data_IF_568821369738
#
_entry.id   IF_568821369738
#
_cell.length_a   1.000
_cell.length_b   1.000
_cell.length_c   1.000
_cell.angle_alpha   90.00
_cell.angle_beta   90.00
_cell.angle_gamma   90.00
#
_symmetry.space_group_name_H-M   'P 1'
#
loop_
_entity.id
_entity.type
_entity.pdbx_description
1 polymer ?
#
# COMPACT_ATOMS: atom_id res chain seq x y z
N UNK A 1 -53.87 -5.92 34.38
CA UNK A 1 -53.14 -4.86 33.95
C UNK A 1 -51.64 -4.83 34.05
N UNK A 2 -51.03 -4.80 35.12
CA UNK A 2 -49.65 -4.61 35.30
C UNK A 2 -48.60 -6.11 34.27
N UNK A 3 -49.21 -6.99 34.05
CA UNK A 3 -48.20 -8.46 32.79
C UNK A 3 -49.04 -7.59 31.43
N UNK A 4 -50.08 -6.87 31.12
CA UNK A 4 -49.83 -6.57 30.00
C UNK A 4 -48.94 -5.35 29.53
N UNK A 5 -48.93 -4.69 30.21
CA UNK A 5 -47.78 -3.13 30.47
C UNK A 5 -46.76 -3.58 30.43
N UNK A 6 -46.19 -4.77 30.88
CA UNK A 6 -44.47 -5.74 30.97
C UNK A 6 -44.77 -5.82 29.19
N UNK A 7 -45.76 -6.44 29.17
CA UNK A 7 -45.30 -7.07 27.50
C UNK A 7 -44.95 -6.15 26.54
N UNK A 8 -46.06 -5.05 26.54
CA UNK A 8 -45.75 -3.89 25.60
C UNK A 8 -44.28 -2.90 25.89
N UNK A 9 -44.00 -2.95 26.65
CA UNK A 9 -42.74 -2.25 27.30
C UNK A 9 -41.35 -3.13 26.61
N UNK A 10 -41.46 -4.48 27.17
CA UNK A 10 -40.56 -5.40 26.14
C UNK A 10 -40.52 -5.99 24.66
N UNK A 11 -42.11 -5.27 23.83
CA UNK A 11 -42.07 -5.51 23.15
C UNK A 11 -41.92 -3.81 21.97
N UNK A 12 -41.99 -2.60 22.85
CA UNK A 12 -41.40 -1.26 22.95
C UNK A 12 -39.71 -1.12 22.76
N UNK A 13 -39.43 -2.27 23.17
CA UNK A 13 -37.87 -1.95 23.87
C UNK A 13 -37.01 -2.86 22.99
N UNK A 14 -38.07 -4.26 22.03
CA UNK A 14 -37.31 -4.91 20.56
C UNK A 14 -37.88 -3.72 19.37
N UNK A 15 -38.29 -3.06 19.57
CA UNK A 15 -38.56 -2.38 18.34
C UNK A 15 -37.45 -0.99 18.37
N UNK A 16 -37.14 -0.95 19.60
CA UNK A 16 -36.01 0.59 19.66
C UNK A 16 -34.61 -0.04 19.76
N UNK A 17 -34.18 -1.40 19.44
CA UNK A 17 -33.17 -1.72 19.15
C UNK A 17 -32.75 -2.01 17.51
N UNK A 18 -33.92 -1.64 16.69
CA UNK A 18 -33.47 -1.02 14.87
C UNK A 18 -32.56 0.22 15.28
N UNK A 19 -31.93 0.20 15.68
CA UNK A 19 -30.39 1.34 14.93
C UNK A 19 -28.81 0.25 15.31
N UNK A 20 -30.05 -0.24 14.35
CA UNK A 20 -28.76 -0.84 13.41
C UNK A 20 -28.19 0.24 12.67
N UNK A 21 -27.16 1.47 12.89
CA UNK A 21 -26.34 2.02 11.84
C UNK A 21 -26.06 0.90 11.16
N UNK A 22 -26.07 0.65 9.86
CA UNK A 22 -25.88 -0.19 8.91
C UNK A 22 -24.81 -0.57 9.40
N UNK A 23 -24.54 -2.11 9.59
CA UNK A 23 -23.13 -2.55 9.64
C UNK A 23 -22.86 -3.09 8.33
N UNK A 24 -21.68 -1.88 8.13
CA UNK A 24 -20.91 -1.72 6.52
C UNK A 24 -19.82 -3.11 7.22
N UNK A 25 -20.57 -4.41 6.42
CA UNK A 25 -19.91 -5.60 6.57
C UNK A 25 -18.73 -5.31 5.00
N UNK A 26 -17.23 -5.41 5.35
CA UNK A 26 -16.55 -5.31 4.68
C UNK A 26 -16.64 -6.55 3.18
N UNK A 27 -16.09 -5.91 2.03
CA UNK A 27 -16.39 -7.09 0.59
C UNK A 27 -15.35 -7.62 0.93
N UNK A 28 -14.93 -8.64 0.46
CA UNK A 28 -13.63 -9.83 0.09
C UNK A 28 -13.35 -9.50 -1.22
N UNK A 29 -12.06 -8.99 -1.30
CA UNK A 29 -11.56 -9.20 -3.20
C UNK A 29 -10.00 -9.95 -2.64
N UNK A 30 -9.96 -11.10 -3.63
CA UNK A 30 -8.42 -11.70 -3.29
C UNK A 30 -7.88 -11.63 -1.86
N UNK A 31 -6.72 -10.96 -1.28
CA UNK A 31 -5.86 -11.21 -0.41
C UNK A 31 -6.88 -9.96 0.91
N UNK A 32 -7.61 -8.84 -0.05
CA UNK A 32 -7.91 -7.77 0.77
C UNK A 32 -9.55 -8.09 1.13
N UNK A 33 -10.08 -7.06 2.74
CA UNK A 33 -10.99 -6.52 2.68
C UNK A 33 -11.42 -5.20 2.27
N UNK A 34 -12.38 -4.26 1.89
CA UNK A 34 -12.49 -3.17 1.29
C UNK A 34 -13.83 -2.50 1.77
N UNK A 35 -14.44 -1.41 1.93
CA UNK A 35 -15.64 -0.74 2.06
C UNK A 35 -15.88 0.56 0.94
N UNK A 36 -16.77 0.66 0.82
CA UNK A 36 -17.12 1.51 -0.38
C UNK A 36 -17.52 2.97 0.34
N UNK A 37 -17.21 3.58 0.05
CA UNK A 37 -17.02 5.11 0.46
C UNK A 37 -18.00 6.12 -0.54
N UNK A 38 -19.27 6.53 0.21
CA UNK A 38 -20.00 7.51 -0.39
C UNK A 38 -21.19 6.37 -1.29
N UNK A 39 -22.06 6.78 -0.76
CA UNK A 39 -23.20 6.01 -1.95
C UNK A 39 -23.62 6.94 -2.95
N UNK A 40 -23.39 8.24 -3.19
CA UNK A 40 -23.82 9.12 -4.30
C UNK A 40 -22.88 9.69 -5.81
N UNK A 41 -21.59 9.33 -5.56
CA UNK A 41 -20.76 9.35 -6.62
C UNK A 41 -20.31 8.37 -7.64
N UNK A 42 -20.55 8.90 -8.61
CA UNK A 42 -20.07 8.22 -9.91
C UNK A 42 -18.54 7.05 -9.52
N UNK A 43 -17.73 8.02 -8.88
CA UNK A 43 -16.39 7.74 -8.45
C UNK A 43 -16.10 7.32 -6.87
N UNK A 44 -16.91 5.33 -7.15
CA UNK A 44 -17.16 5.11 -5.88
C UNK A 44 -15.44 4.86 -5.19
N UNK A 45 -14.88 5.49 -4.27
CA UNK A 45 -13.70 5.46 -3.92
C UNK A 45 -13.82 3.99 -3.10
N UNK A 46 -12.72 3.10 -2.54
CA UNK A 46 -12.53 2.01 -1.83
C UNK A 46 -11.25 2.59 -0.76
N UNK A 47 -12.07 1.74 0.52
CA UNK A 47 -11.13 1.94 1.85
C UNK A 47 -10.88 0.44 1.49
N UNK A 48 -9.19 0.12 1.60
CA UNK A 48 -9.09 -1.44 2.05
C UNK A 48 -8.95 -1.18 3.52
N UNK A 49 -10.10 -1.85 4.15
CA UNK A 49 -10.20 -2.08 5.81
C UNK A 49 -9.61 -3.63 6.56
N UNK A 50 -9.18 -4.84 5.83
CA UNK A 50 -8.33 -5.38 6.36
C UNK A 50 -7.83 -6.51 5.05
N UNK A 51 -7.54 -7.58 5.92
CA UNK A 51 -6.72 -8.49 4.69
C UNK A 51 -8.06 -9.97 5.09
N UNK A 52 -7.85 -10.72 3.79
CA UNK A 52 -9.10 -11.61 3.87
C UNK A 52 -8.27 -12.86 4.28
N UNK A 53 -9.02 -13.81 4.86
CA UNK A 53 -8.28 -15.22 5.16
C UNK A 53 -7.10 -15.90 4.59
N UNK A 54 -7.39 -15.65 3.42
CA UNK A 54 -6.14 -15.91 2.48
C UNK A 54 -4.64 -14.81 2.43
N UNK A 55 -5.36 -13.49 2.10
CA UNK A 55 -4.28 -12.50 2.47
C UNK A 55 -3.62 -12.77 3.51
N UNK A 56 -4.20 -12.95 4.82
CA UNK A 56 -3.69 -13.49 5.72
C UNK A 56 -2.55 -14.37 6.19
N UNK A 57 -2.48 -15.29 5.35
CA UNK A 57 -1.38 -16.44 4.54
C UNK A 57 -0.72 -16.11 3.91
N UNK A 58 -0.25 -15.13 3.09
CA UNK A 58 0.54 -14.43 2.50
C UNK A 58 1.97 -13.96 3.55
N UNK A 59 2.62 -14.52 2.72
CA UNK A 59 4.38 -14.40 2.86
C UNK A 59 4.52 -12.92 2.00
N UNK A 60 4.19 -12.44 1.17
CA UNK A 60 4.02 -10.99 0.14
C UNK A 60 2.74 -10.55 0.08
N UNK A 61 2.52 -9.23 0.18
CA UNK A 61 1.42 -8.74 0.16
C UNK A 61 1.56 -7.39 -0.66
N UNK A 62 0.70 -7.20 -1.20
CA UNK A 62 0.98 -6.12 -2.51
C UNK A 62 -0.92 -5.09 -2.32
N UNK A 63 -0.21 -4.24 -1.70
CA UNK A 63 -1.07 -3.63 -2.04
C UNK A 63 -2.27 -3.05 -2.64
N UNK A 64 -3.05 -3.15 -3.67
CA UNK A 64 -3.65 -2.91 -4.78
C UNK A 64 -4.21 -1.05 -4.76
N UNK A 65 -4.20 -0.84 -6.08
CA UNK A 65 -4.78 0.34 -6.64
C UNK A 65 -6.44 0.04 -7.14
N UNK A 66 -6.43 -1.11 -7.41
CA UNK A 66 -7.89 -1.65 -8.06
C UNK A 66 -8.44 -2.89 -7.67
N UNK A 67 -9.65 -2.68 -6.81
CA UNK A 67 -10.49 -4.01 -6.24
C UNK A 67 -11.76 -3.74 -6.95
N UNK A 68 -12.21 -5.37 -7.62
CA UNK A 68 -13.28 -5.38 -8.07
C UNK A 68 -13.99 -4.17 -9.04
N UNK A 69 -12.47 -3.92 -10.28
CA UNK A 69 -12.82 -2.48 -10.67
C UNK A 69 -12.79 -1.18 -9.97
N UNK A 70 -12.76 -1.11 -8.97
CA UNK A 70 -13.19 0.14 -8.47
C UNK A 70 -11.52 0.88 -7.62
N UNK A 71 -11.30 1.64 -8.19
CA UNK A 71 -10.02 2.61 -7.47
C UNK A 71 -10.16 2.62 -5.73
N UNK A 72 -9.16 1.66 -5.25
CA UNK A 72 -8.55 1.77 -4.50
C UNK A 72 -7.79 2.63 -3.42
N UNK A 73 -8.08 4.08 -3.00
CA UNK A 73 -8.02 5.44 -2.45
C UNK A 73 -7.56 5.43 -0.57
N UNK A 74 -8.06 4.54 -0.47
CA UNK A 74 -7.23 4.81 1.22
C UNK A 74 -7.04 3.07 1.54
N UNK A 75 -6.00 3.64 2.87
CA UNK A 75 -6.12 2.21 3.94
C UNK A 75 -6.52 2.67 5.14
N UNK A 76 -7.51 1.91 5.30
CA UNK A 76 -8.50 2.15 6.50
C UNK A 76 -9.19 3.29 6.31
N UNK A 77 -10.09 3.73 7.30
CA UNK A 77 -11.23 4.33 7.36
C UNK A 77 -10.99 5.51 8.71
N UNK A 78 -11.67 6.70 8.15
CA UNK A 78 -12.00 7.51 9.61
C UNK A 78 -13.46 7.85 9.93
N UNK A 79 -13.69 6.31 10.94
CA UNK A 79 -15.01 6.67 11.46
C UNK A 79 -14.99 7.59 12.76
N UNK A 80 -16.04 8.21 13.19
CA UNK A 80 -16.25 8.37 15.34
C UNK A 80 -15.94 7.20 15.73
N UNK A 81 -15.91 6.05 15.46
CA UNK A 81 -15.90 5.49 16.66
C UNK A 81 -14.95 4.72 16.83
N UNK A 82 -13.34 5.52 16.16
CA UNK A 82 -12.24 5.13 15.73
C UNK A 82 -11.77 4.13 14.93
N UNK A 83 -10.36 4.19 14.29
CA UNK A 83 -9.97 3.51 13.12
C UNK A 83 -9.52 2.49 13.65
N UNK A 84 -9.44 1.42 12.78
CA UNK A 84 -9.18 -0.02 13.89
C UNK A 84 -7.36 -0.14 12.54
N UNK A 85 -6.77 -0.44 13.30
CA UNK A 85 -5.22 -0.98 12.23
C UNK A 85 -5.58 -1.91 11.43
N UNK A 86 -5.03 -1.98 9.86
CA UNK A 86 -5.04 -3.61 9.56
C UNK A 86 -4.01 -4.37 10.39
N UNK A 87 -4.30 -5.33 10.64
CA UNK A 87 -3.24 -6.04 11.56
C UNK A 87 -2.41 -7.28 10.23
N UNK A 88 -1.02 -7.28 10.54
CA UNK A 88 -0.02 -7.87 9.24
C UNK A 88 0.27 -8.65 10.27
N UNK A 89 0.22 -10.49 10.38
CA UNK A 89 0.77 -11.50 11.59
C UNK A 89 1.93 -11.85 10.41
N UNK A 90 1.44 -12.57 9.15
CA UNK A 90 2.61 -13.07 8.40
C UNK A 90 3.62 -13.37 7.35
N UNK A 91 2.81 -11.93 6.64
CA UNK A 91 3.88 -11.32 5.76
C UNK A 91 5.14 -10.54 5.80
N UNK A 92 6.09 -11.19 4.97
CA UNK A 92 7.26 -11.21 4.96
C UNK A 92 7.86 -9.86 4.15
N UNK A 93 6.91 -9.59 3.23
CA UNK A 93 7.18 -8.56 2.36
C UNK A 93 5.74 -7.51 2.05
N UNK A 94 5.67 -6.64 2.26
CA UNK A 94 4.58 -5.66 2.25
C UNK A 94 4.97 -4.72 1.30
N UNK A 95 3.99 -4.38 0.16
CA UNK A 95 4.60 -3.05 -0.57
C UNK A 95 3.18 -2.32 -0.26
N UNK A 96 3.41 -0.76 -0.60
CA UNK A 96 2.54 0.03 -0.48
C UNK A 96 2.51 1.09 -1.27
N UNK A 97 2.16 0.68 -2.87
CA UNK A 97 2.18 2.28 -4.08
C UNK A 97 1.62 3.59 -3.58
N UNK A 98 1.96 4.76 -3.89
CA UNK A 98 1.53 6.21 -3.18
C UNK A 98 0.32 6.49 -3.70
N UNK A 99 -0.24 5.67 -4.68
CA UNK A 99 -2.08 6.24 -5.27
C UNK A 99 -3.04 6.01 -3.90
N UNK A 100 -2.58 5.28 -2.70
CA UNK A 100 -3.65 4.91 -1.82
C UNK A 100 -2.93 5.49 -0.23
N UNK A 101 -4.09 6.59 -0.14
CA UNK A 101 -3.77 7.24 1.45
C UNK A 101 -3.72 6.62 2.54
N UNK A 102 -2.90 7.07 3.63
CA UNK A 102 -3.44 6.41 4.66
C UNK A 102 -4.13 7.10 5.63
N UNK A 103 -5.20 6.28 6.13
CA UNK A 103 -6.59 6.68 6.84
C UNK A 103 -6.26 6.37 8.01
N UNK A 104 -5.91 4.83 8.02
CA UNK A 104 -5.64 4.62 9.76
C UNK A 104 -4.42 4.41 10.09
N UNK A 105 -3.85 2.88 10.30
CA UNK A 105 -2.39 2.48 10.84
C UNK A 105 -2.57 0.84 10.18
N UNK A 106 -1.25 0.78 9.87
CA UNK A 106 -0.95 -1.02 9.98
C UNK A 106 0.10 -0.62 11.60
N UNK A 107 -0.79 -2.60 11.91
CA UNK A 107 -0.18 -2.84 13.31
C UNK A 107 -0.02 -4.21 12.66
N UNK A 108 2.05 -4.53 13.05
CA UNK A 108 2.39 -6.01 12.62
C UNK A 108 2.31 -6.37 14.11
N UNK A 109 2.01 -7.84 14.13
CA UNK A 109 1.95 -8.55 15.07
C UNK A 109 3.48 -9.95 14.92
N UNK A 110 4.48 -9.49 13.96
CA UNK A 110 5.56 -10.01 14.06
C UNK A 110 6.78 -9.89 15.54
N UNK A 111 7.10 -11.35 15.69
CA UNK A 111 8.33 -11.01 16.99
C UNK A 111 9.31 -10.47 16.00
N UNK A 112 10.39 -10.22 17.34
CA UNK A 112 11.82 -9.65 16.81
C UNK A 112 12.55 -10.46 15.95
N UNK A 113 12.36 -12.04 15.94
CA UNK A 113 13.19 -12.55 14.87
C UNK A 113 12.62 -12.61 13.57
N UNK A 114 11.37 -12.39 13.45
CA UNK A 114 10.98 -11.96 12.08
C UNK A 114 11.92 -11.71 11.15
N UNK A 115 12.03 -11.43 9.97
CA UNK A 115 12.36 -10.76 8.93
C UNK A 115 10.87 -9.80 8.69
N UNK A 116 10.66 -8.72 8.06
CA UNK A 116 9.59 -7.99 7.72
C UNK A 116 10.70 -6.88 6.97
N UNK A 117 10.20 -7.06 5.63
CA UNK A 117 10.64 -5.89 4.59
C UNK A 117 9.32 -5.16 4.08
N UNK A 118 9.20 -3.67 4.50
CA UNK A 118 8.10 -2.95 4.20
C UNK A 118 9.01 -2.06 2.72
N UNK A 119 7.68 -1.87 1.46
CA UNK A 119 8.54 -1.21 0.39
C UNK A 119 7.47 0.11 0.29
N UNK A 120 7.82 1.26 0.38
CA UNK A 120 6.82 2.36 0.03
C UNK A 120 7.11 3.19 -1.18
N UNK A 121 6.03 3.04 -2.04
CA UNK A 121 6.19 4.34 -3.01
C UNK A 121 6.02 5.51 -2.97
N UNK A 122 6.27 6.06 -1.93
CA UNK A 122 6.05 6.98 -1.46
C UNK A 122 7.03 8.39 -1.22
N UNK A 123 7.09 9.21 -1.66
CA UNK A 123 8.39 10.63 -1.42
C UNK A 123 8.31 10.56 0.09
N UNK A 124 7.44 10.92 1.00
CA UNK A 124 7.45 10.82 2.43
C UNK A 124 6.55 9.64 3.04
N UNK A 125 6.73 8.08 3.45
CA UNK A 125 6.49 7.48 3.83
C UNK A 125 5.60 7.80 5.42
N UNK A 126 4.45 7.35 5.39
CA UNK A 126 4.12 7.77 7.04
C UNK A 126 4.35 7.02 7.71
N UNK A 127 5.17 7.16 9.33
CA UNK A 127 5.51 6.52 10.03
C UNK A 127 4.59 5.72 10.66
N UNK A 128 3.22 5.75 10.63
CA UNK A 128 2.08 4.91 11.46
C UNK A 128 1.95 3.71 10.15
N UNK A 129 2.81 3.20 9.05
CA UNK A 129 2.93 2.44 8.54
C UNK A 129 3.62 1.57 8.53
N UNK A 130 4.88 1.45 9.24
CA UNK A 130 6.13 0.78 9.55
C UNK A 130 6.28 0.50 10.98
N UNK A 131 6.66 -0.24 11.53
CA UNK A 131 7.42 -0.18 12.79
C UNK A 131 8.35 0.28 13.36
N UNK A 132 8.49 0.99 14.42
CA UNK A 132 10.08 1.28 14.99
C UNK A 132 11.07 0.10 15.08
N UNK A 133 12.03 -0.30 14.69
CA UNK A 133 13.51 -0.40 14.75
C UNK A 133 13.36 -1.52 16.22
N UNK A 134 13.07 -1.04 17.52
CA UNK A 134 13.42 -1.47 18.62
C UNK A 134 12.24 -2.55 18.87
N UNK A 135 10.50 -2.27 17.94
CA UNK A 135 9.53 -3.04 17.64
C UNK A 135 9.93 -4.62 16.72
N UNK A 136 10.41 -4.20 16.20
CA UNK A 136 10.71 -5.31 15.18
C UNK A 136 12.34 -5.52 14.12
N UNK A 137 13.29 -6.10 15.24
CA UNK A 137 14.49 -5.83 15.04
C UNK A 137 15.16 -5.86 13.30
N UNK A 138 14.23 -7.36 13.08
CA UNK A 138 14.71 -7.31 11.49
C UNK A 138 14.00 -6.71 10.59
N UNK A 139 13.24 -5.90 10.94
CA UNK A 139 12.39 -5.12 9.75
C UNK A 139 13.37 -4.11 8.93
N UNK A 140 12.93 -4.24 7.75
CA UNK A 140 13.80 -3.28 6.44
C UNK A 140 12.44 -2.49 5.83
N UNK A 141 13.19 -0.92 6.13
CA UNK A 141 12.32 0.03 5.11
C UNK A 141 12.55 -0.05 3.76
N UNK A 142 12.05 -0.01 2.82
CA UNK A 142 12.67 0.55 1.81
C UNK A 142 11.90 1.88 1.21
N UNK A 143 12.94 2.39 0.88
CA UNK A 143 12.20 4.17 0.59
C UNK A 143 13.40 4.57 -0.50
N UNK A 144 12.83 5.57 -1.06
CA UNK A 144 13.81 6.29 -1.76
C UNK A 144 14.63 7.11 -1.37
N UNK A 145 15.95 7.02 -2.23
CA UNK A 145 17.37 6.99 -1.49
C UNK A 145 17.36 8.68 -1.27
N UNK A 146 16.71 9.76 -2.23
CA UNK A 146 16.73 11.15 -1.24
C UNK A 146 16.18 11.32 -0.19
N UNK A 147 14.90 10.27 0.29
CA UNK A 147 14.10 10.73 1.42
C UNK A 147 14.99 9.83 2.60
N UNK A 148 16.04 8.98 2.38
CA UNK A 148 16.98 8.49 3.44
C UNK A 148 17.71 9.65 3.67
N UNK A 149 18.58 10.27 2.30
CA UNK A 149 19.46 11.01 2.39
C UNK A 149 18.76 12.16 3.44
N UNK A 150 17.61 12.63 3.56
CA UNK A 150 16.90 13.80 4.00
C UNK A 150 17.03 13.29 5.23
N UNK A 151 16.27 12.11 6.05
CA UNK A 151 16.10 11.46 7.20
C UNK A 151 17.94 11.31 7.79
N UNK A 152 18.77 10.81 7.39
CA UNK A 152 19.90 10.59 7.52
C UNK A 152 20.96 12.46 8.22
N UNK A 153 20.26 13.58 7.32
CA UNK A 153 21.09 14.97 7.29
C UNK A 153 20.39 15.12 8.54
N UNK A 154 18.75 14.71 8.81
CA UNK A 154 18.22 15.35 10.20
C UNK A 154 18.64 14.52 11.30
N UNK A 155 19.44 12.90 11.18
CA UNK A 155 19.30 12.63 12.02
C UNK A 155 18.34 11.54 12.73
N UNK A 156 17.23 11.67 12.24
CA UNK A 156 16.32 10.58 12.08
C UNK A 156 15.95 9.35 11.50
N UNK A 157 17.20 9.08 10.99
CA UNK A 157 17.50 7.81 10.74
C UNK A 157 17.51 6.59 11.87
N UNK A 158 18.11 6.80 12.86
CA UNK A 158 18.27 6.11 13.66
C UNK A 158 16.71 5.38 14.40
N UNK A 159 15.90 5.67 14.15
CA UNK A 159 14.56 4.82 14.79
C UNK A 159 13.75 4.19 13.62
N UNK A 160 14.46 4.09 12.65
CA UNK A 160 13.69 2.49 11.72
C UNK A 160 14.89 2.29 10.74
N UNK A 161 14.77 0.95 10.13
CA UNK A 161 15.85 0.27 9.77
C UNK A 161 15.50 0.51 8.15
N UNK A 162 15.59 2.21 7.95
CA UNK A 162 15.97 2.47 6.18
C UNK A 162 17.15 1.76 5.62
N UNK A 163 16.41 1.50 4.38
CA UNK A 163 17.46 1.11 3.09
C UNK A 163 16.98 1.65 2.23
N UNK A 164 18.20 2.03 1.15
CA UNK A 164 17.33 2.62 -0.06
C UNK A 164 17.34 1.85 -1.21
N UNK A 165 15.70 1.35 -1.97
CA UNK A 165 15.60 0.94 -2.39
C UNK A 165 16.26 0.87 -4.14
N UNK A 166 17.29 0.51 -4.64
CA UNK A 166 17.17 0.53 -6.25
C UNK A 166 16.84 0.19 -7.33
N UNK A 167 15.32 -0.03 -6.61
CA UNK A 167 14.27 -0.22 -8.26
C UNK A 167 13.01 0.99 -7.67
N UNK A 168 12.90 1.97 -8.61
CA UNK A 168 12.09 2.98 -8.82
C UNK A 168 11.08 2.83 -9.87
N UNK A 169 9.56 2.73 -9.22
CA UNK A 169 8.77 2.60 -10.42
C UNK A 169 8.18 4.45 -10.19
N UNK A 170 7.32 5.13 -11.85
CA UNK A 170 7.52 6.35 -11.73
C UNK A 170 6.19 6.32 -12.69
N UNK A 171 4.96 6.99 -11.65
CA UNK A 171 3.87 7.63 -12.51
C UNK A 171 3.93 8.71 -13.64
N UNK A 172 4.91 8.99 -13.60
CA UNK A 172 4.55 10.60 -14.42
C UNK A 172 5.78 10.80 -14.86
N UNK A 173 6.64 12.31 -15.13
CA UNK A 173 7.31 12.48 -15.56
C UNK A 173 8.34 13.62 -14.16
N UNK A 174 7.59 13.76 -13.50
CA UNK A 174 8.11 14.54 -12.10
C UNK A 174 8.29 13.17 -11.27
N UNK A 175 9.96 13.15 -11.35
CA UNK A 175 10.85 11.73 -10.59
C UNK A 175 11.01 12.52 -8.84
N UNK A 176 10.70 13.73 -8.62
CA UNK A 176 10.38 13.78 -7.33
C UNK A 176 9.04 13.43 -6.44
N UNK A 177 8.08 13.67 -7.52
CA UNK A 177 6.78 13.50 -7.00
C UNK A 177 6.10 12.81 -7.54
N UNK A 178 6.18 12.00 -8.53
CA UNK A 178 5.32 11.04 -9.08
C UNK A 178 5.71 8.97 -8.96
N UNK A 179 6.49 9.21 -7.66
CA UNK A 179 7.31 7.97 -7.09
C UNK A 179 5.70 7.45 -6.87
N UNK A 180 5.65 5.91 -7.36
CA UNK A 180 4.52 4.73 -7.27
C UNK A 180 4.84 3.47 -6.23
N UNK A 181 5.63 3.05 -6.59
CA UNK A 181 6.20 1.49 -5.97
C UNK A 181 7.96 1.78 -5.97
N UNK A 182 8.48 0.96 -5.24
CA UNK A 182 9.61 0.73 -5.14
C UNK A 182 10.00 -1.29 -4.67
N UNK A 183 10.96 -1.75 -5.28
CA UNK A 183 11.79 -2.79 -4.99
C UNK A 183 13.24 -2.60 -4.60
N UNK A 184 13.49 -3.79 -4.43
CA UNK A 184 14.89 -4.18 -4.08
C UNK A 184 15.61 -5.33 -4.45
N UNK A 185 16.79 -5.68 -5.59
CA UNK A 185 17.13 -6.68 -5.75
C UNK A 185 18.31 -6.68 -6.18
N UNK A 186 19.22 -7.49 -6.47
CA UNK A 186 20.94 -7.69 -6.57
C UNK A 186 20.99 -8.48 -7.69
N UNK A 187 21.30 -7.86 -9.58
CA UNK A 187 21.86 -8.78 -10.17
C UNK A 187 20.60 -10.11 -11.17
N UNK A 188 19.09 -9.75 -10.00
CA UNK A 188 18.40 -10.47 -10.78
C UNK A 188 17.16 -9.59 -11.30
N UNK A 189 15.88 -10.59 -11.51
CA UNK A 189 14.96 -9.92 -11.93
C UNK A 189 14.05 -9.49 -10.91
N UNK A 190 13.17 -8.85 -10.67
CA UNK A 190 12.49 -7.51 -9.93
C UNK A 190 10.93 -8.69 -9.22
N UNK A 191 11.08 -8.83 -7.56
CA UNK A 191 10.84 -9.75 -6.74
C UNK A 191 9.42 -9.41 -7.09
N UNK A 192 8.47 -8.50 -7.18
CA UNK A 192 7.44 -8.75 -7.60
C UNK A 192 6.66 -7.84 -8.73
N UNK A 193 5.70 -7.39 -9.43
CA UNK A 193 4.96 -6.67 -10.59
C UNK A 193 4.30 -6.33 -9.66
N UNK A 194 4.67 -4.46 -9.94
CA UNK A 194 3.72 -3.23 -8.88
C UNK A 194 2.19 -3.53 -9.99
N UNK A 195 1.14 -3.21 -8.82
CA UNK A 195 0.18 -3.40 -9.36
C UNK A 195 -0.41 -2.06 -10.03
N UNK A 196 -1.26 -2.32 -11.36
CA UNK A 196 -1.14 -1.12 -12.47
C UNK A 196 -1.85 -0.09 -11.39
N UNK A 197 -1.45 1.21 -11.81
CA UNK A 197 -1.13 2.38 -11.42
C UNK A 197 -2.60 2.81 -11.99
N UNK A 198 -3.30 4.24 -11.04
CA UNK A 198 -4.37 4.42 -11.92
C UNK A 198 -4.03 5.94 -11.83
N UNK A 199 -4.72 6.67 -13.31
CA UNK A 199 -4.55 8.02 -13.46
C UNK A 199 -6.15 8.34 -14.04
N UNK A 200 -6.78 9.27 -13.29
CA UNK A 200 -8.16 9.49 -14.12
C UNK A 200 -7.96 10.16 -15.34
N UNK A 201 -8.52 9.87 -16.19
CA UNK A 201 -8.97 10.13 -17.53
C UNK A 201 -7.75 9.38 -18.55
N UNK A 202 -6.93 8.32 -18.04
CA UNK A 202 -5.87 7.88 -19.09
C UNK A 202 -6.43 6.15 -18.82
N UNK A 203 -5.73 5.64 -19.90
CA UNK A 203 -5.58 4.65 -19.37
C UNK A 203 -3.84 3.95 -19.71
N UNK A 204 -3.91 2.89 -18.16
CA UNK A 204 -1.85 2.55 -18.36
C UNK A 204 -1.90 1.53 -19.37
N UNK A 205 -0.82 2.01 -20.22
CA UNK A 205 -0.23 1.15 -21.51
C UNK A 205 1.04 0.42 -21.01
N UNK A 206 1.57 0.43 -19.95
CA UNK A 206 2.57 -0.47 -19.27
C UNK A 206 3.71 0.26 -18.71
N UNK A 207 4.84 -0.70 -18.34
CA UNK A 207 6.13 0.15 -17.80
C UNK A 207 7.22 -0.04 -18.48
N UNK A 208 8.01 1.06 -18.47
CA UNK A 208 9.25 1.46 -19.72
C UNK A 208 10.49 1.73 -19.18
N UNK A 209 11.59 1.25 -19.60
CA UNK A 209 13.04 1.39 -19.75
C UNK A 209 12.98 3.23 -19.08
N UNK A 210 12.14 3.82 -19.88
CA UNK A 210 12.92 5.43 -20.13
C UNK A 210 11.10 6.16 -20.07
N UNK A 211 11.32 7.57 -19.73
CA UNK A 211 10.59 8.70 -19.89
C UNK A 211 9.68 8.90 -21.28
N UNK A 212 10.59 8.68 -22.53
CA UNK A 212 9.80 8.24 -23.92
C UNK A 212 9.24 7.55 -24.05
N UNK A 213 8.96 6.03 -23.29
CA UNK A 213 8.27 5.34 -23.43
C UNK A 213 8.52 4.54 -24.76
N UNK A 214 9.75 4.39 -25.14
CA UNK A 214 10.47 3.84 -26.63
C UNK A 214 10.45 2.10 -25.96
N UNK A 215 11.13 1.85 -25.06
CA UNK A 215 11.42 -0.10 -24.56
C UNK A 215 10.70 0.04 -23.59
N UNK A 216 9.66 -0.73 -23.77
CA UNK A 216 8.73 -1.79 -22.61
C UNK A 216 9.82 -2.07 -21.47
N UNK A 217 9.44 -2.30 -20.43
CA UNK A 217 10.30 -2.95 -19.24
C UNK A 217 9.24 -4.53 -19.27
N UNK A 218 10.27 -5.20 -19.74
CA UNK A 218 9.76 -6.71 -19.88
C UNK A 218 9.86 -7.74 -18.16
N UNK A 219 9.30 -8.05 -17.85
CA UNK A 219 9.61 -8.53 -16.53
C UNK A 219 10.01 -10.03 -16.39
N UNK A 220 9.86 -10.72 -17.64
CA UNK A 220 9.98 -11.86 -17.96
C UNK A 220 11.89 -11.84 -18.03
N UNK A 221 11.91 -10.93 -18.52
CA UNK A 221 13.66 -11.16 -18.67
C UNK A 221 14.55 -10.18 -18.94
N UNK A 222 14.04 -9.07 -18.60
CA UNK A 222 14.96 -7.56 -17.69
C UNK A 222 15.27 -8.04 -16.27
N UNK A 223 16.38 -7.38 -15.98
CA UNK A 223 17.23 -8.03 -14.94
C UNK A 223 17.82 -6.62 -14.57
N UNK A 224 17.96 -6.35 -13.03
CA UNK A 224 18.37 -5.48 -12.31
C UNK A 224 19.96 -5.43 -12.07
N UNK A 225 20.43 -4.39 -12.26
CA UNK A 225 21.84 -4.61 -12.52
C UNK A 225 22.47 -5.18 -11.13
N UNK A 226 23.92 -6.27 -10.94
CA UNK A 226 24.17 -6.10 -9.54
C UNK A 226 24.65 -4.67 -9.09
N UNK A 227 24.24 -4.86 -7.47
CA UNK A 227 24.68 -4.12 -6.71
C UNK A 227 26.29 -4.17 -7.16
N UNK A 228 26.79 -2.45 -6.75
CA UNK A 228 28.25 -2.75 -7.12
C UNK A 228 28.33 -1.59 -5.65
N UNK A 229 29.99 -2.45 -5.06
CA UNK A 229 30.59 -1.78 -3.77
C UNK A 229 31.99 -1.57 -4.08
N UNK A 230 32.67 -0.60 -3.62
CA UNK A 230 33.89 0.24 -3.51
C UNK A 230 34.32 -0.86 -3.19
N UNK A 231 35.73 -0.19 -2.64
CA UNK A 231 37.13 -1.02 -2.10
C UNK A 231 36.93 -1.11 -1.01
N UNK A 232 36.64 -0.21 -0.35
CA UNK A 232 36.18 -0.17 0.99
C UNK A 232 34.98 -1.10 1.41
N UNK A 233 34.09 -1.66 0.26
CA UNK A 233 32.80 -2.16 0.69
C UNK A 233 31.41 -1.81 1.34
N UNK A 234 31.77 -0.15 0.72
CA UNK A 234 30.67 1.11 0.80
C UNK A 234 29.59 0.10 -0.51
N UNK A 235 28.23 0.63 -0.28
CA UNK A 235 27.53 0.62 -1.46
C UNK A 235 27.65 1.29 -2.41
N UNK A 236 27.57 1.43 -3.71
CA UNK A 236 27.47 2.59 -5.11
C UNK A 236 26.33 2.07 -5.19
N UNK A 237 25.56 3.39 -4.63
CA UNK A 237 23.93 3.09 -5.30
C UNK A 237 23.44 3.70 -6.72
N UNK A 238 22.78 2.84 -7.09
CA UNK A 238 22.64 3.17 -8.81
C UNK A 238 21.00 2.88 -8.55
N UNK A 239 20.15 3.53 -9.44
CA UNK A 239 18.77 3.65 -9.09
C UNK A 239 18.52 2.86 -10.28
N UNK A 240 17.95 2.16 -10.69
CA UNK A 240 16.95 1.46 -12.08
C UNK A 240 15.35 1.95 -12.20
N UNK A 241 14.91 2.63 -13.07
CA UNK A 241 14.24 3.88 -13.08
C UNK A 241 12.93 2.86 -13.99
N UNK A 242 11.83 2.93 -13.76
CA UNK A 242 11.42 2.26 -14.53
C UNK A 242 9.67 3.28 -14.60
N UNK A 243 9.25 3.42 -16.13
CA UNK A 243 8.45 4.79 -15.87
C UNK A 243 7.40 4.29 -16.65
N UNK A 244 5.83 4.75 -16.27
CA UNK A 244 4.48 4.50 -16.70
C UNK A 244 4.15 4.94 -17.76
N UNK A 245 3.68 4.38 -18.61
CA UNK A 245 3.07 4.64 -20.15
C UNK A 245 1.74 4.76 -19.99
N UNK A 246 1.19 6.49 -20.97
CA UNK A 246 -0.21 6.71 -20.44
C UNK A 246 -0.68 6.53 -21.80
N UNK A 247 -2.06 6.33 -22.20
CA UNK A 247 -2.98 6.67 -23.44
C UNK A 247 -4.49 7.41 -22.64
N UNK A 248 -4.61 8.62 -23.36
CA UNK A 248 -5.90 9.41 -23.18
C UNK A 248 -7.49 8.28 -23.64
N UNK A 249 -8.03 8.44 -22.64
CA UNK A 249 -9.70 7.50 -22.15
C UNK A 249 -10.08 8.27 -23.78
N UNK A 250 -10.62 7.70 -24.58
CA UNK A 250 -11.44 7.85 -25.73
C UNK A 250 -12.83 8.19 -25.23
N UNK A 251 -13.23 8.90 -25.06
CA UNK A 251 -14.91 8.94 -24.85
C UNK A 251 -15.84 8.47 -26.52
N UNK A 252 -16.48 7.86 -26.52
CA UNK A 252 -17.39 7.30 -27.85
C UNK A 252 -18.45 8.51 -27.45
N UNK A 253 -18.59 9.30 -27.99
CA UNK A 253 -19.56 10.48 -28.23
C UNK A 253 -20.87 9.72 -28.63
#
# INVERSE_FOLDING_TARGET
MKKIILAIILVFISMTLISCKGRYYPRESGDFLYTKLGVVNPDVNLAIVGLSEEGKKKETLIFPTILDGFHAKFIGTRFASGNKPIEISNAKSVYFPSTIILRSSIKYQHTEEQNLNIYFGYRFPDPAMYPYKEQIKNSKIFVKYEYLMEEIALGYDNRYNYIPANIAYYIGNNEEDDLFFVDDTDGTKVNVIPPDPYKEGYNFIGWYKEIEGINKWDFENDIIPSKQYDEEGEYQFIETKIYAKWEVKQWKK
#
